data_IF_402971904355
#
_entry.id   IF_402971904355
#
_cell.length_a   1.000
_cell.length_b   1.000
_cell.length_c   1.000
_cell.angle_alpha   90.00
_cell.angle_beta   90.00
_cell.angle_gamma   90.00
#
_symmetry.space_group_name_H-M   'P 1'
#
loop_
_entity.id
_entity.type
_entity.pdbx_description
1 polymer ?
#
# COMPACT_ATOMS: atom_id res chain seq x y z
N UNK A 1 -68.20 13.40 -6.55
CA UNK A 1 -67.58 13.11 -7.87
C UNK A 1 -67.65 11.99 -8.05
N UNK A 2 -68.75 11.83 -9.60
CA UNK A 2 -68.74 10.83 -10.16
C UNK A 2 -67.60 10.04 -10.81
N UNK A 3 -67.25 8.67 -10.03
CA UNK A 3 -66.34 8.16 -10.92
C UNK A 3 -67.24 7.01 -12.45
N UNK A 4 -66.64 7.66 -13.04
CA UNK A 4 -67.22 6.80 -14.46
C UNK A 4 -66.73 4.84 -14.10
N UNK A 5 -67.27 4.43 -14.55
CA UNK A 5 -66.43 2.86 -14.28
C UNK A 5 -66.40 2.72 -15.42
N UNK A 6 -64.65 2.22 -15.24
CA UNK A 6 -63.67 1.70 -16.45
C UNK A 6 -64.04 0.60 -17.18
N UNK A 7 -64.08 0.94 -18.78
CA UNK A 7 -64.52 -0.12 -19.27
C UNK A 7 -63.45 -1.31 -18.66
N UNK A 8 -63.78 -2.91 -19.10
CA UNK A 8 -62.42 -3.46 -18.90
C UNK A 8 -61.35 -4.09 -19.91
N UNK A 9 -62.07 -2.93 -20.81
CA UNK A 9 -60.25 -2.96 -21.42
C UNK A 9 -59.50 -1.83 -21.27
N UNK A 10 -60.12 -1.02 -20.69
CA UNK A 10 -59.07 -0.10 -19.98
C UNK A 10 -58.54 -0.29 -18.56
N UNK A 11 -59.14 -1.34 -17.80
CA UNK A 11 -58.53 -2.18 -16.49
C UNK A 11 -57.17 -3.22 -16.95
N UNK A 12 -57.41 -3.93 -18.05
CA UNK A 12 -56.81 -4.61 -18.36
C UNK A 12 -54.92 -3.69 -19.01
N UNK A 13 -55.27 -2.61 -19.53
CA UNK A 13 -53.96 -1.90 -20.29
C UNK A 13 -53.56 -0.85 -18.85
N UNK A 14 -54.43 -0.78 -18.07
CA UNK A 14 -54.07 -0.26 -16.29
C UNK A 14 -52.83 -1.28 -15.94
N UNK A 15 -53.48 -2.84 -16.18
CA UNK A 15 -52.33 -3.80 -15.30
C UNK A 15 -51.34 -3.79 -16.07
N UNK A 16 -51.26 -3.88 -17.80
CA UNK A 16 -50.04 -4.25 -18.37
C UNK A 16 -49.10 -2.70 -18.39
N UNK A 17 -49.97 -2.14 -18.18
CA UNK A 17 -48.57 -0.42 -18.10
C UNK A 17 -48.02 -0.24 -16.30
N UNK A 18 -48.84 -0.45 -15.34
CA UNK A 18 -48.40 -0.45 -14.26
C UNK A 18 -47.29 -2.00 -14.10
N UNK A 19 -47.62 -2.89 -14.47
CA UNK A 19 -46.36 -4.45 -14.35
C UNK A 19 -45.50 -3.55 -15.84
N UNK A 20 -45.50 -3.10 -16.44
CA UNK A 20 -44.50 -2.35 -17.42
C UNK A 20 -43.71 -1.43 -16.52
N UNK A 21 -44.20 -0.28 -15.72
CA UNK A 21 -43.63 0.61 -14.77
C UNK A 21 -43.03 0.22 -14.25
N UNK A 22 -43.23 -1.11 -13.40
CA UNK A 22 -42.48 -1.99 -12.39
C UNK A 22 -41.38 -2.47 -12.88
N UNK A 23 -40.90 -3.06 -13.95
CA UNK A 23 -40.17 -4.04 -14.78
C UNK A 23 -39.35 -2.50 -14.70
N UNK A 24 -39.68 -1.76 -15.66
CA UNK A 24 -38.90 -0.38 -15.67
C UNK A 24 -38.17 -0.05 -14.49
N UNK A 25 -38.62 0.12 -12.92
CA UNK A 25 -38.05 0.79 -12.22
C UNK A 25 -37.45 0.09 -11.57
N UNK A 26 -37.51 -1.43 -11.74
CA UNK A 26 -36.44 -2.90 -11.08
C UNK A 26 -35.13 -2.59 -11.69
N UNK A 27 -35.37 -2.46 -13.10
CA UNK A 27 -34.62 -2.54 -13.96
C UNK A 27 -33.24 -1.23 -13.74
N UNK A 28 -34.21 0.08 -13.59
CA UNK A 28 -33.36 0.81 -13.05
C UNK A 28 -32.88 0.69 -11.88
N UNK A 29 -33.20 0.48 -10.96
CA UNK A 29 -32.82 0.40 -9.62
C UNK A 29 -31.71 -1.06 -9.75
N UNK A 30 -31.46 -1.93 -10.49
CA UNK A 30 -30.81 -2.72 -10.63
C UNK A 30 -29.54 -2.12 -11.44
N UNK A 31 -29.47 -1.78 -12.36
CA UNK A 31 -28.58 -0.65 -12.92
C UNK A 31 -28.18 -0.03 -12.12
N UNK A 32 -28.52 1.00 -11.58
CA UNK A 32 -27.98 2.07 -10.48
C UNK A 32 -27.23 1.11 -9.38
N UNK A 33 -27.74 0.02 -8.41
CA UNK A 33 -26.43 -1.33 -7.66
C UNK A 33 -25.67 -1.63 -8.30
N UNK A 34 -25.77 -1.92 -9.60
CA UNK A 34 -24.36 -1.77 -10.40
C UNK A 34 -23.61 -1.78 -10.62
N UNK A 35 -23.94 0.21 -11.17
CA UNK A 35 -22.82 0.87 -11.53
C UNK A 35 -22.20 1.47 -10.28
N UNK A 36 -22.90 1.58 -8.94
CA UNK A 36 -22.58 1.84 -7.62
C UNK A 36 -21.34 0.93 -7.26
N UNK A 37 -21.86 -0.09 -7.53
CA UNK A 37 -20.75 -1.12 -6.52
C UNK A 37 -19.49 -1.25 -7.47
N UNK A 38 -19.51 -1.12 -9.14
CA UNK A 38 -18.27 -1.00 -9.50
C UNK A 38 -17.36 0.00 -9.56
N UNK A 39 -18.19 1.33 -9.30
CA UNK A 39 -17.33 2.52 -8.83
C UNK A 39 -16.37 2.15 -7.45
N UNK A 40 -17.47 1.36 -6.49
CA UNK A 40 -16.53 1.08 -5.22
C UNK A 40 -15.63 -0.15 -5.06
N UNK A 41 -15.55 -0.91 -6.18
CA UNK A 41 -14.41 -1.91 -6.38
C UNK A 41 -13.50 -1.50 -7.26
N UNK A 42 -13.48 -0.55 -8.21
CA UNK A 42 -12.27 0.36 -8.64
C UNK A 42 -11.43 1.23 -7.94
N UNK A 43 -12.40 1.92 -6.89
CA UNK A 43 -11.74 2.81 -6.65
C UNK A 43 -11.13 1.85 -5.04
N UNK A 44 -11.60 0.85 -4.62
CA UNK A 44 -11.17 -0.01 -3.69
C UNK A 44 -9.33 -1.07 -4.45
N UNK A 45 -9.66 -1.07 -5.17
CA UNK A 45 -8.45 -1.62 -6.65
C UNK A 45 -7.42 -0.29 -6.67
N UNK A 46 -7.70 0.71 -6.80
CA UNK A 46 -7.00 2.07 -7.16
C UNK A 46 -6.09 1.99 -5.12
N UNK A 47 -6.55 2.33 -4.22
CA UNK A 47 -6.26 2.62 -2.97
C UNK A 47 -5.06 1.36 -2.76
N UNK A 48 -5.96 0.36 -2.75
CA UNK A 48 -4.60 -0.46 -3.08
C UNK A 48 -3.35 -1.02 -3.61
N UNK A 49 -3.50 -0.79 -4.63
CA UNK A 49 -2.78 -0.76 -6.02
C UNK A 49 -1.77 0.47 -5.17
N UNK A 50 -1.96 1.04 -5.26
CA UNK A 50 -1.25 2.45 -4.65
C UNK A 50 -0.37 2.38 -3.18
N UNK A 51 -0.98 1.36 -2.42
CA UNK A 51 -0.58 0.81 -0.90
C UNK A 51 0.32 0.22 -1.88
N UNK A 52 0.76 -1.05 -2.44
CA UNK A 52 1.48 -1.45 -3.19
C UNK A 52 2.65 -1.04 -3.31
N UNK A 53 2.27 0.21 -4.57
CA UNK A 53 3.46 0.73 -4.85
C UNK A 53 4.06 1.99 -4.19
N UNK A 54 3.23 2.45 -3.11
CA UNK A 54 4.39 2.91 -2.11
C UNK A 54 5.12 1.99 -1.05
N UNK A 55 4.81 0.81 -0.71
CA UNK A 55 5.87 -0.25 -0.12
C UNK A 55 6.93 -0.70 -1.28
N UNK A 56 6.73 -0.78 -2.53
CA UNK A 56 7.75 -1.46 -3.55
C UNK A 56 8.94 0.01 -3.48
N UNK A 57 8.18 1.28 -3.03
CA UNK A 57 9.40 2.31 -3.70
C UNK A 57 9.88 2.38 -1.94
N UNK A 58 9.30 1.95 -0.90
CA UNK A 58 10.46 1.83 0.35
C UNK A 58 11.21 0.48 0.35
N UNK A 59 10.80 -0.38 0.11
CA UNK A 59 11.68 -1.17 -0.59
C UNK A 59 12.77 -1.13 -1.27
N UNK A 60 12.25 -0.85 -2.31
CA UNK A 60 13.76 0.23 -3.58
C UNK A 60 14.33 0.79 -2.76
N UNK A 61 14.37 2.20 -1.59
CA UNK A 61 15.06 2.98 -1.13
C UNK A 61 15.89 2.06 -0.17
N UNK A 62 15.21 1.50 0.58
CA UNK A 62 15.90 0.60 1.44
C UNK A 62 16.98 -0.24 1.04
N UNK A 63 16.57 -1.64 -0.01
CA UNK A 63 17.68 -2.06 -0.48
C UNK A 63 18.90 -1.06 -1.50
N UNK A 64 18.44 -0.15 -1.92
CA UNK A 64 19.85 1.19 -2.38
C UNK A 64 20.42 1.39 -1.04
N UNK A 65 19.92 1.63 -0.01
CA UNK A 65 20.85 1.97 1.33
C UNK A 65 21.71 0.71 1.60
N UNK A 66 21.12 -0.65 1.31
CA UNK A 66 21.79 -1.59 2.25
C UNK A 66 22.88 -1.84 1.13
N UNK A 67 22.74 -2.06 -0.31
CA UNK A 67 23.98 -1.77 -1.41
C UNK A 67 25.07 -0.88 -1.21
N UNK A 68 24.47 0.70 -1.04
CA UNK A 68 25.53 1.59 -0.86
C UNK A 68 26.62 1.35 0.79
N UNK A 69 25.90 0.91 1.26
CA UNK A 69 26.18 0.63 3.15
C UNK A 69 27.31 -0.52 2.93
N UNK A 70 27.14 -1.24 2.09
CA UNK A 70 27.76 -3.07 2.41
C UNK A 70 29.17 -2.34 1.15
N UNK A 71 29.07 -1.49 0.31
CA UNK A 71 30.29 -1.66 -0.49
C UNK A 71 30.64 -0.67 0.26
N UNK A 72 30.64 0.64 1.09
CA UNK A 72 31.19 1.32 2.09
C UNK A 72 32.05 0.58 2.78
N UNK A 73 31.51 -0.13 3.57
CA UNK A 73 32.02 -1.07 4.83
C UNK A 73 33.06 -1.87 4.11
N UNK A 74 32.97 -2.45 2.65
CA UNK A 74 34.07 -3.53 2.21
C UNK A 74 35.53 -2.66 1.28
N UNK A 75 34.54 -1.38 0.82
CA UNK A 75 35.77 -0.83 0.03
C UNK A 75 35.95 0.46 0.40
N UNK A 76 37.41 0.78 0.92
CA UNK A 76 37.44 2.33 1.10
C UNK A 76 37.62 3.49 -0.12
N UNK A 77 36.44 3.41 0.21
CA UNK A 77 36.29 4.78 -0.85
C UNK A 77 35.61 5.85 -0.05
N UNK A 78 36.80 7.24 0.21
CA UNK A 78 36.35 8.60 0.53
C UNK A 78 35.12 9.15 -0.59
N UNK A 79 35.06 9.28 -1.53
CA UNK A 79 33.69 9.58 -2.37
C UNK A 79 32.79 9.10 -2.24
N UNK A 80 32.65 7.96 -2.37
CA UNK A 80 31.29 7.04 -2.40
C UNK A 80 30.75 7.48 -0.74
N UNK A 81 31.76 7.61 0.24
CA UNK A 81 31.17 7.88 1.89
C UNK A 81 30.57 9.24 1.62
N UNK A 82 31.16 10.10 1.26
CA UNK A 82 30.75 11.13 1.32
C UNK A 82 29.87 11.57 0.62
N UNK A 83 29.51 10.87 -0.06
CA UNK A 83 27.97 10.83 -1.16
C UNK A 83 26.95 10.40 -0.78
N UNK A 84 27.42 9.22 0.05
CA UNK A 84 26.43 8.35 0.80
C UNK A 84 25.75 9.24 1.89
N UNK A 85 26.72 9.97 3.18
CA UNK A 85 26.35 10.40 3.88
C UNK A 85 25.52 12.03 3.54
N UNK A 86 25.72 12.74 2.44
CA UNK A 86 25.12 13.37 1.87
C UNK A 86 23.74 12.95 1.36
N UNK A 87 23.92 12.16 0.62
CA UNK A 87 21.99 11.48 0.38
C UNK A 87 21.51 10.79 1.52
N UNK A 88 21.81 10.22 2.30
CA UNK A 88 20.91 9.76 3.87
C UNK A 88 20.05 10.41 4.20
N UNK A 89 19.90 11.92 4.39
CA UNK A 89 18.61 12.67 5.03
C UNK A 89 17.90 12.74 3.64
N UNK A 90 17.50 12.93 2.76
CA UNK A 90 16.97 13.15 1.43
C UNK A 90 16.08 11.14 1.55
N UNK A 91 16.89 10.35 1.53
CA UNK A 91 16.58 8.85 1.31
C UNK A 91 15.90 8.68 2.53
N UNK A 92 16.08 8.91 4.23
CA UNK A 92 15.10 8.94 4.98
C UNK A 92 13.93 9.79 4.84
N UNK A 93 14.32 10.88 4.45
CA UNK A 93 12.78 11.89 4.25
C UNK A 93 11.69 11.44 3.42
N UNK A 94 12.52 11.25 2.07
CA UNK A 94 11.49 10.13 1.18
C UNK A 94 10.72 8.87 2.01
N UNK A 95 11.70 8.46 2.43
CA UNK A 95 10.95 7.11 3.37
C UNK A 95 9.84 7.16 4.70
N UNK A 96 9.76 8.65 5.31
CA UNK A 96 9.10 9.14 6.30
C UNK A 96 7.90 9.20 5.79
N UNK A 97 7.96 10.44 4.12
CA UNK A 97 6.87 10.87 3.34
C UNK A 97 6.18 9.17 2.94
N UNK A 98 6.61 8.24 2.44
CA UNK A 98 5.84 7.24 1.80
C UNK A 98 5.09 6.25 2.79
N UNK A 99 5.99 6.45 3.95
CA UNK A 99 4.99 5.51 5.34
C UNK A 99 3.89 6.81 5.68
N UNK A 100 4.19 7.87 5.46
CA UNK A 100 2.90 8.46 6.45
C UNK A 100 1.63 8.57 5.23
N UNK A 101 1.54 8.56 3.62
CA UNK A 101 1.05 8.20 2.61
C UNK A 101 0.46 6.93 3.00
N UNK A 102 1.04 6.08 2.89
CA UNK A 102 0.51 4.39 3.79
C UNK A 102 -0.36 4.47 4.79
N UNK A 103 0.29 5.52 6.16
CA UNK A 103 -0.73 5.43 7.29
C UNK A 103 -2.22 5.87 6.81
N UNK A 104 -1.97 7.29 5.69
CA UNK A 104 -3.26 7.94 5.44
C UNK A 104 -3.98 7.17 4.77
N UNK A 105 -3.89 6.22 4.14
CA UNK A 105 -4.54 5.07 3.38
C UNK A 105 -4.88 3.63 3.78
N UNK A 106 -4.37 3.51 5.19
CA UNK A 106 -4.38 2.44 5.80
C UNK A 106 -5.62 2.41 6.67
N UNK A 107 -6.85 1.17 6.61
CA UNK A 107 -8.10 1.13 7.40
C UNK A 107 -8.00 0.54 8.37
N UNK A 108 -7.50 -0.62 8.04
CA UNK A 108 -7.32 -1.80 8.70
C UNK A 108 -6.62 -1.95 10.01
N UNK A 109 -7.24 -2.46 11.32
CA UNK A 109 -5.93 -2.98 12.35
C UNK A 109 -4.88 -3.43 11.99
N UNK A 110 -4.70 -4.80 10.96
CA UNK A 110 -3.54 -5.45 10.90
C UNK A 110 -2.49 -4.53 10.01
N UNK A 111 -2.96 -3.86 9.01
CA UNK A 111 -2.14 -3.30 8.29
C UNK A 111 -1.14 -2.14 9.41
N UNK A 112 -2.03 -1.53 10.19
CA UNK A 112 -1.90 -0.46 10.52
C UNK A 112 -0.50 -1.29 12.23
N UNK A 113 -0.78 -2.19 12.30
CA UNK A 113 0.06 -3.06 13.49
C UNK A 113 1.86 -2.92 12.42
N UNK A 114 1.49 -3.79 11.36
CA UNK A 114 2.26 -4.00 10.53
C UNK A 114 3.39 -2.27 10.39
N UNK A 115 2.72 -1.78 9.92
CA UNK A 115 3.12 -0.06 9.67
C UNK A 115 3.88 1.02 10.99
N UNK A 116 3.43 -0.19 12.03
CA UNK A 116 3.93 0.37 13.08
C UNK A 116 5.16 -0.62 13.51
N UNK A 117 5.29 -1.78 13.25
CA UNK A 117 6.38 -2.68 13.22
C UNK A 117 7.41 -2.05 12.27
N UNK A 118 7.64 -1.65 10.86
CA UNK A 118 7.82 -1.09 10.10
C UNK A 118 8.56 -0.14 10.69
N UNK A 119 7.96 0.90 11.55
CA UNK A 119 8.66 1.94 12.30
C UNK A 119 9.88 1.89 13.29
N UNK A 120 9.26 1.20 13.64
CA UNK A 120 10.29 0.46 14.89
C UNK A 120 11.46 -0.16 14.10
N UNK A 121 11.42 -0.67 13.57
CA UNK A 121 13.00 -1.21 12.37
C UNK A 121 13.23 -0.56 11.48
N UNK A 122 13.01 0.92 11.43
CA UNK A 122 12.91 1.86 10.63
C UNK A 122 14.57 2.61 11.78
N UNK A 123 13.82 2.87 13.15
CA UNK A 123 14.30 3.72 13.96
C UNK A 123 15.58 2.75 14.38
N UNK A 124 15.43 1.28 14.50
CA UNK A 124 16.69 0.50 14.54
C UNK A 124 17.81 -0.08 13.85
N UNK A 125 17.21 0.55 12.66
CA UNK A 125 18.08 0.63 11.09
C UNK A 125 18.70 2.07 10.73
N UNK A 126 18.05 3.14 11.23
CA UNK A 126 18.67 4.35 10.88
C UNK A 126 19.74 4.70 12.21
N UNK A 127 19.70 4.07 13.38
CA UNK A 127 20.94 3.80 14.54
C UNK A 127 21.94 2.87 14.08
N UNK A 128 21.37 1.75 13.77
CA UNK A 128 22.94 1.38 13.22
C UNK A 128 24.02 1.98 11.97
N UNK A 129 22.99 2.35 11.15
CA UNK A 129 23.70 2.94 9.82
C UNK A 129 24.81 4.39 10.92
N UNK A 130 23.67 4.68 11.38
CA UNK A 130 24.56 5.90 12.29
C UNK A 130 25.84 5.25 12.93
N UNK A 131 26.19 4.36 13.32
CA UNK A 131 26.86 3.65 13.87
C UNK A 131 28.02 3.24 13.38
N UNK A 132 27.66 2.38 11.99
CA UNK A 132 28.50 2.34 10.88
C UNK A 132 29.46 3.72 10.54
N UNK A 133 28.53 4.79 10.01
CA UNK A 133 28.75 5.75 9.52
C UNK A 133 30.42 6.68 10.90
N UNK A 134 29.98 6.23 12.25
CA UNK A 134 30.60 6.63 13.19
C UNK A 134 31.95 5.97 13.56
N UNK A 135 32.20 4.13 12.95
CA UNK A 135 33.06 3.97 12.72
C UNK A 135 34.04 4.17 11.55
N UNK A 136 33.34 4.38 10.45
CA UNK A 136 34.20 4.85 9.48
C UNK A 136 34.46 6.33 9.91
N UNK A 137 33.64 7.29 10.36
CA UNK A 137 34.30 9.22 10.92
C UNK A 137 35.47 8.80 11.01
N UNK A 138 35.79 8.00 12.11
CA UNK A 138 37.04 7.64 12.97
C UNK A 138 38.40 6.85 12.39
N UNK A 139 38.10 6.11 11.17
CA UNK A 139 38.77 5.49 10.12
C UNK A 139 39.02 3.83 11.32
N UNK A 140 37.84 3.60 11.74
CA UNK A 140 38.17 2.20 12.33
C UNK A 140 36.95 0.95 11.34
N UNK A 141 37.64 0.67 10.16
CA UNK A 141 36.82 -0.19 9.51
C UNK A 141 36.53 -1.70 9.77
N UNK A 142 37.70 -2.02 10.44
CA UNK A 142 37.09 -2.95 11.13
C UNK A 142 35.67 -3.21 11.63
N UNK A 143 35.50 -2.28 12.62
CA UNK A 143 34.42 -1.99 13.26
C UNK A 143 33.20 -1.72 13.00
N UNK A 144 33.77 -0.98 11.62
CA UNK A 144 32.10 -0.26 10.89
C UNK A 144 31.84 -1.45 10.35
N UNK A 145 32.36 -2.42 9.97
CA UNK A 145 31.97 -3.96 9.34
C UNK A 145 31.08 -4.95 10.32
N UNK A 146 31.57 -4.79 11.15
CA UNK A 146 31.24 -6.08 12.56
C UNK A 146 29.97 -5.80 12.59
N UNK A 147 29.89 -3.82 12.72
CA UNK A 147 28.77 -3.58 13.14
C UNK A 147 27.88 -3.85 12.08
N UNK A 148 28.26 -3.25 10.59
CA UNK A 148 27.34 -3.61 9.48
C UNK A 148 26.51 -5.15 9.71
N UNK A 149 27.57 -6.06 9.70
CA UNK A 149 26.92 -7.44 10.00
C UNK A 149 26.21 -8.02 10.82
N UNK A 150 26.85 -7.16 12.34
CA UNK A 150 25.74 -7.85 13.30
C UNK A 150 24.35 -7.07 13.86
N UNK A 151 24.56 -6.07 13.68
CA UNK A 151 23.74 -5.23 13.90
C UNK A 151 23.00 -4.66 12.69
N UNK A 152 23.21 -3.93 11.57
CA UNK A 152 23.01 -3.42 10.57
C UNK A 152 21.98 -4.48 9.66
N UNK A 153 22.63 -5.19 9.02
CA UNK A 153 22.13 -5.99 7.62
C UNK A 153 20.98 -7.75 8.67
N UNK A 154 20.90 -7.52 9.91
CA UNK A 154 19.97 -8.19 10.62
C UNK A 154 18.79 -7.63 10.51
N UNK A 155 18.83 -6.41 11.32
CA UNK A 155 17.15 -5.48 11.20
C UNK A 155 17.21 -4.94 9.70
N UNK A 156 17.99 -5.01 8.65
CA UNK A 156 17.49 -4.93 7.56
C UNK A 156 16.83 -6.32 6.72
N UNK A 157 17.30 -7.23 7.11
CA UNK A 157 16.62 -8.57 6.86
C UNK A 157 15.22 -8.60 7.69
N UNK A 158 15.26 -8.54 8.92
CA UNK A 158 13.89 -8.20 9.15
C UNK A 158 12.96 -7.00 9.37
N UNK A 159 13.12 -6.02 8.19
CA UNK A 159 12.46 -5.17 7.20
C UNK A 159 11.64 -5.20 6.45
N UNK A 160 12.65 -6.15 5.27
CA UNK A 160 11.95 -6.68 4.40
C UNK A 160 11.51 -7.61 4.36
N UNK A 161 11.46 -8.55 5.48
CA UNK A 161 10.29 -9.61 6.10
C UNK A 161 9.39 -8.62 6.29
N UNK A 162 9.12 -7.95 7.06
CA UNK A 162 7.70 -7.41 7.72
C UNK A 162 7.31 -6.30 6.30
N UNK A 163 7.83 -5.74 5.75
CA UNK A 163 7.52 -5.15 4.20
C UNK A 163 6.64 -6.22 3.49
N UNK A 164 7.51 -7.38 3.18
CA UNK A 164 7.10 -8.76 2.32
C UNK A 164 5.07 -9.09 2.97
N UNK A 165 5.66 -9.11 4.12
CA UNK A 165 4.05 -9.38 4.91
C UNK A 165 3.10 -8.43 4.58
N UNK A 166 3.56 -7.18 4.54
CA UNK A 166 2.42 -5.59 3.78
C UNK A 166 1.87 -6.38 2.76
N UNK A 167 2.96 -6.67 1.56
CA UNK A 167 2.57 -6.35 0.08
C UNK A 167 1.90 -8.05 0.11
N UNK A 168 1.90 -9.02 0.86
CA UNK A 168 1.62 -10.02 0.55
C UNK A 168 0.04 -9.92 0.71
N UNK A 169 -0.66 -9.13 2.03
CA UNK A 169 -1.62 -8.83 2.37
C UNK A 169 -2.42 -7.52 0.98
N UNK A 170 -1.42 -6.84 0.81
CA UNK A 170 -2.07 -6.18 -0.71
C UNK A 170 -2.59 -6.88 -1.44
N UNK A 171 -1.59 -7.91 -1.92
CA UNK A 171 -1.92 -8.67 -3.24
C UNK A 171 -3.39 -9.44 -2.81
N UNK A 172 -3.26 -10.11 -1.98
CA UNK A 172 -4.11 -11.14 -1.49
C UNK A 172 -5.74 -10.51 -1.66
N UNK A 173 -5.75 -9.06 -0.83
CA UNK A 173 -7.19 -8.27 -1.48
C UNK A 173 -7.08 -7.50 -2.94
N UNK A 174 -6.47 -7.66 -3.42
CA UNK A 174 -6.51 -7.01 -4.84
C UNK A 174 -6.86 -8.08 -5.67
N UNK A 175 -6.41 -9.42 -5.53
CA UNK A 175 -6.82 -10.92 -5.99
C UNK A 175 -8.00 -11.22 -5.72
N UNK A 176 -8.82 -10.65 -4.73
CA UNK A 176 -9.84 -10.68 -4.03
C UNK A 176 -10.93 -9.94 -4.45
N UNK A 177 -10.68 -8.85 -4.61
CA UNK A 177 -11.44 -7.81 -5.03
C UNK A 177 -11.73 -8.06 -6.30
N UNK A 178 -10.64 -8.25 -7.36
CA UNK A 178 -10.70 -8.60 -8.91
C UNK A 178 -11.63 -9.99 -8.76
N UNK A 179 -11.88 -10.92 -8.53
CA UNK A 179 -12.92 -12.12 -8.62
C UNK A 179 -13.90 -11.75 -8.05
N UNK A 180 -14.20 -10.78 -7.15
CA UNK A 180 -15.24 -10.66 -6.71
C UNK A 180 -16.08 -9.26 -7.69
N UNK A 181 -15.63 -8.33 -8.24
CA UNK A 181 -15.57 -7.90 -9.53
C UNK A 181 -16.46 -8.64 -10.48
N UNK A 182 -15.30 -10.10 -10.79
CA UNK A 182 -15.78 -10.64 -12.08
C UNK A 182 -16.91 -11.58 -12.04
N UNK A 183 -17.31 -11.91 -10.68
CA UNK A 183 -18.35 -12.60 -10.66
C UNK A 183 -19.78 -12.10 -10.50
N UNK A 184 -19.44 -10.95 -10.18
CA UNK A 184 -20.61 -9.94 -10.10
C UNK A 184 -21.35 -9.45 -11.66
N UNK A 185 -20.42 -9.26 -12.45
CA UNK A 185 -20.16 -9.04 -14.33
C UNK A 185 -20.87 -9.87 -14.66
#
# INVERSE_FOLDING_TARGET
>A
MKFTPLTLKQRVMLGIAALFALLLALAAAGWHGVRDNRATIERMAQVDARKVSLGNDVASILSQMATELYLLVEEDQPERYEKFKQGLPEKLSIMSQRRSELLELVTESEERQILNELAGRRTEFVSSVEQVLKHLDTGEAPQARDQFQRRCLPVLVLYSQTMDRFQHIQHQKLNNNGKQASEKA
#
